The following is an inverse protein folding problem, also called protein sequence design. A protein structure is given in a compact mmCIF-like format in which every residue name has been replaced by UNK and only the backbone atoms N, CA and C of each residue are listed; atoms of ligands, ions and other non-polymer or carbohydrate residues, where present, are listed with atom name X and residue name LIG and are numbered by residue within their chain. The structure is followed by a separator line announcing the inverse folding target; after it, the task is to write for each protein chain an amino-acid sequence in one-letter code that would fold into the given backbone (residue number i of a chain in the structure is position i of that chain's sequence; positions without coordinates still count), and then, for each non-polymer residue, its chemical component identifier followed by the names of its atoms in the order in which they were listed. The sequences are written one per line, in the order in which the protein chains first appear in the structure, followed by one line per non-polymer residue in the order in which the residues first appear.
data_IF_395321817253
#
_entry.id   IF_395321817253
#
_cell.length_a   1.000
_cell.length_b   1.000
_cell.length_c   1.000
_cell.angle_alpha   90.00
_cell.angle_beta   90.00
_cell.angle_gamma   90.00
#
_symmetry.space_group_name_H-M   'P 1'
#
loop_
_entity.id
_entity.type
_entity.pdbx_description
1 polymer ?
#
# COMPACT_ATOMS: atom_id res chain seq x y z
N UNK A 1 14.11 -23.31 -26.63
CA UNK A 1 13.29 -23.01 -25.92
C UNK A 1 13.98 -22.89 -24.30
N UNK A 2 13.77 -20.91 -23.80
CA UNK A 2 14.37 -20.94 -22.26
C UNK A 2 13.80 -19.33 -22.32
N UNK A 3 12.39 -19.90 -21.19
CA UNK A 3 11.69 -17.93 -21.12
C UNK A 3 12.74 -18.10 -19.72
N UNK A 4 12.97 -16.39 -19.61
CA UNK A 4 12.99 -16.04 -18.36
C UNK A 4 12.34 -14.67 -18.51
N UNK A 5 11.41 -14.56 -17.81
CA UNK A 5 10.41 -13.33 -17.44
C UNK A 5 11.22 -12.96 -16.37
N UNK A 6 12.09 -12.06 -16.84
CA UNK A 6 12.65 -10.79 -15.86
C UNK A 6 12.06 -9.79 -15.79
N UNK A 7 11.13 -9.85 -15.14
CA UNK A 7 10.03 -8.98 -14.57
C UNK A 7 10.83 -8.27 -13.08
N UNK A 8 12.00 -7.39 -13.77
CA UNK A 8 12.30 -7.03 -12.13
C UNK A 8 12.15 -5.25 -12.65
N UNK A 9 10.75 -5.03 -11.75
CA UNK A 9 10.70 -3.32 -11.79
C UNK A 9 10.98 -3.34 -10.36
N UNK A 10 12.39 -2.71 -10.93
CA UNK A 10 12.79 -1.56 -9.83
C UNK A 10 11.78 -1.13 -9.57
N UNK A 11 11.24 -1.43 -8.41
CA UNK A 11 10.28 0.37 -7.99
C UNK A 11 11.28 1.12 -7.30
N UNK A 12 11.54 2.30 -8.21
CA UNK A 12 12.33 2.85 -7.27
C UNK A 12 12.15 3.22 -6.39
N UNK A 13 12.88 3.79 -5.04
CA UNK A 13 12.35 4.22 -4.17
C UNK A 13 12.63 5.71 -4.02
N UNK A 14 11.58 6.05 -4.19
CA UNK A 14 11.49 8.13 -4.25
C UNK A 14 11.88 8.59 -2.69
N UNK A 15 12.71 9.03 -2.28
CA UNK A 15 12.75 10.10 -0.95
C UNK A 15 11.61 11.27 -0.48
N UNK A 16 10.86 10.52 0.70
CA UNK A 16 9.65 11.25 1.29
C UNK A 16 10.00 12.67 1.43
N UNK A 17 9.27 13.49 0.40
CA UNK A 17 8.93 14.62 0.48
C UNK A 17 8.43 15.19 1.79
N UNK A 18 8.91 16.49 2.30
CA UNK A 18 8.59 17.42 3.49
C UNK A 18 6.95 17.54 3.94
N UNK A 19 6.69 16.93 4.86
CA UNK A 19 5.36 17.21 5.19
C UNK A 19 4.70 18.93 5.25
N UNK A 20 3.87 18.86 3.79
CA UNK A 20 2.78 20.05 3.99
C UNK A 20 1.77 20.17 5.04
N UNK A 21 1.81 20.83 5.89
CA UNK A 21 0.17 20.67 6.69
C UNK A 21 -0.95 21.04 6.22
N UNK A 22 -1.05 21.13 4.56
CA UNK A 22 -1.93 21.22 3.96
C UNK A 22 -2.37 19.91 2.96
N UNK A 23 -1.48 19.06 3.10
CA UNK A 23 -1.10 18.14 1.68
C UNK A 23 -2.23 17.26 1.91
N UNK A 24 -3.01 17.42 0.35
CA UNK A 24 -4.44 16.40 0.33
C UNK A 24 -3.51 14.90 0.10
N UNK A 25 -3.90 14.02 0.69
CA UNK A 25 -4.14 12.50 1.47
C UNK A 25 -4.67 11.16 0.42
N UNK A 26 -4.28 10.17 0.39
CA UNK A 26 -5.34 9.25 0.05
C UNK A 26 -5.18 8.17 1.03
N UNK A 27 -6.18 7.85 1.72
CA UNK A 27 -6.59 7.49 2.35
C UNK A 27 -6.51 5.52 1.94
N UNK A 28 -5.88 4.39 2.32
CA UNK A 28 -6.65 3.27 1.75
C UNK A 28 -6.56 2.48 2.81
N UNK A 29 -7.71 1.55 2.67
CA UNK A 29 -8.59 1.12 3.67
C UNK A 29 -8.67 -0.70 3.12
N UNK A 30 -7.65 -1.44 4.33
CA UNK A 30 -7.43 -3.02 3.09
C UNK A 30 -8.23 -3.82 4.38
N UNK A 31 -8.56 -4.86 3.97
CA UNK A 31 -9.04 -5.83 4.50
C UNK A 31 -7.37 -6.58 4.81
N UNK A 32 -7.23 -7.21 6.10
CA UNK A 32 -6.28 -7.66 6.24
C UNK A 32 -6.19 -8.58 7.43
N UNK A 33 -5.49 -10.12 7.42
CA UNK A 33 -5.41 -11.19 8.29
C UNK A 33 -4.14 -11.11 9.09
N UNK A 34 -4.01 -11.41 10.50
CA UNK A 34 -3.23 -11.86 11.21
C UNK A 34 -3.06 -13.48 11.63
N UNK A 35 -2.18 -13.74 11.74
CA UNK A 35 -1.67 -15.05 11.52
C UNK A 35 -2.65 -16.01 10.93
N UNK A 36 -3.90 -15.41 9.82
CA UNK A 36 -4.58 -16.28 8.81
C UNK A 36 -6.01 -16.46 9.89
N UNK A 37 -6.17 -15.50 11.07
CA UNK A 37 -7.26 -16.45 12.25
C UNK A 37 -8.51 -15.43 12.03
N UNK A 38 -8.36 -14.11 12.12
CA UNK A 38 -8.74 -12.66 12.01
C UNK A 38 -8.76 -11.76 10.97
N UNK A 39 -10.23 -11.56 10.23
CA UNK A 39 -9.93 -10.37 9.13
C UNK A 39 -10.32 -8.99 10.23
N UNK A 40 -9.18 -8.18 9.58
CA UNK A 40 -9.79 -6.75 10.35
C UNK A 40 -9.64 -5.57 9.09
N UNK A 41 -9.99 -4.60 9.42
CA UNK A 41 -9.33 -3.23 8.65
C UNK A 41 -8.22 -2.54 9.18
N UNK A 42 -7.45 -2.90 8.17
CA UNK A 42 -6.28 -1.49 8.52
C UNK A 42 -6.22 -0.17 7.35
N UNK A 43 -5.97 0.47 7.85
CA UNK A 43 -6.24 1.96 7.18
C UNK A 43 -4.56 2.35 7.41
N UNK A 44 -4.47 3.21 6.01
CA UNK A 44 -3.39 3.75 5.89
C UNK A 44 -3.25 4.73 4.96
N UNK A 45 -2.19 5.89 5.78
CA UNK A 45 -2.79 7.37 5.39
C UNK A 45 -1.34 7.31 4.11
N UNK A 46 -1.43 7.32 3.24
CA UNK A 46 -0.29 7.51 1.88
C UNK A 46 -0.11 9.29 1.74
N UNK A 47 0.93 9.28 1.45
CA UNK A 47 1.32 10.81 1.26
C UNK A 47 1.38 10.74 -0.54
N UNK A 48 0.69 9.95 -1.33
CA UNK A 48 0.64 10.20 -2.77
C UNK A 48 -1.01 10.18 -3.26
N UNK A 49 -1.27 11.10 -3.71
CA UNK A 49 -2.70 11.41 -4.57
C UNK A 49 -3.04 10.41 -5.32
N UNK A 50 -1.82 9.97 -5.95
CA UNK A 50 -2.26 8.54 -6.69
C UNK A 50 -2.51 7.13 -6.08
N UNK A 51 -3.85 6.69 -6.45
CA UNK A 51 -4.28 5.31 -5.74
C UNK A 51 -3.29 4.38 -6.51
N UNK A 52 -2.70 4.34 -7.56
CA UNK A 52 -2.03 3.52 -8.23
C UNK A 52 -0.51 3.35 -7.29
N UNK A 53 -0.16 4.18 -7.13
CA UNK A 53 0.98 4.74 -5.70
C UNK A 53 0.21 4.23 -4.23
N UNK A 54 -0.68 4.69 -3.43
CA UNK A 54 -1.20 4.79 -2.22
C UNK A 54 -1.80 3.25 -1.91
N UNK A 55 -1.98 2.38 -3.33
CA UNK A 55 -2.48 0.96 -2.87
C UNK A 55 -1.04 -0.03 -2.36
N UNK A 56 0.15 -0.09 -3.73
CA UNK A 56 0.56 -0.95 -3.06
C UNK A 56 2.14 -0.64 -1.84
N UNK A 57 1.81 1.22 -1.31
CA UNK A 57 2.27 1.99 -0.32
C UNK A 57 1.65 0.66 0.97
N UNK A 58 0.24 1.03 0.29
CA UNK A 58 -0.76 0.50 1.72
C UNK A 58 -0.57 -0.90 2.43
N UNK A 59 -0.35 -1.69 0.91
CA UNK A 59 0.06 -3.64 1.34
C UNK A 59 1.39 -3.46 1.76
N UNK A 60 2.46 -3.13 1.53
CA UNK A 60 3.81 -2.97 2.11
C UNK A 60 3.49 -2.71 3.52
N UNK A 61 3.05 -1.62 3.87
CA UNK A 61 2.91 -1.42 5.37
C UNK A 61 2.09 -2.38 6.15
N UNK A 62 0.97 -3.18 5.75
CA UNK A 62 0.61 -3.80 6.02
C UNK A 62 1.37 -5.12 6.43
N UNK A 63 2.13 -5.41 4.65
CA UNK A 63 3.18 -6.49 5.41
C UNK A 63 4.36 -6.51 6.31
N UNK A 64 4.70 -4.98 6.23
CA UNK A 64 5.79 -4.59 7.13
C UNK A 64 5.31 -4.83 9.09
N UNK A 65 4.04 -4.79 9.18
CA UNK A 65 3.43 -5.27 10.27
C UNK A 65 3.08 -6.87 10.31
N UNK A 66 3.47 -7.66 9.50
CA UNK A 66 3.16 -9.13 9.70
C UNK A 66 1.36 -9.56 8.96
N UNK A 67 0.88 -8.90 8.64
CA UNK A 67 -0.14 -8.79 8.37
C UNK A 67 -0.34 -9.37 6.79
N UNK A 68 -1.37 -10.56 6.27
CA UNK A 68 -1.37 -10.82 5.20
C UNK A 68 -2.73 -9.93 4.78
N UNK A 69 -2.42 -9.61 3.09
CA UNK A 69 -3.13 -8.37 2.91
C UNK A 69 -4.40 -9.39 2.20
N UNK A 70 -5.51 -8.99 2.31
CA UNK A 70 -6.60 -10.06 1.62
C UNK A 70 -6.99 -9.12 0.38
N UNK A 71 -7.80 -8.14 0.40
CA UNK A 71 -8.67 -7.62 -0.29
C UNK A 71 -8.24 -5.69 0.09
N UNK A 72 -8.35 -4.84 -1.00
CA UNK A 72 -8.34 -3.21 -0.77
C UNK A 72 -10.18 -3.09 -0.77
N UNK A 73 -10.53 -2.82 0.32
CA UNK A 73 -11.93 -2.22 0.85
C UNK A 73 -12.09 -1.06 -0.07
N UNK A 74 -11.73 0.03 -0.07
CA UNK A 74 -11.65 1.58 0.04
C UNK A 74 -10.73 1.96 -0.22
N UNK A 75 -10.20 3.01 -1.24
CA UNK A 75 -9.14 4.07 -1.76
C UNK A 75 -10.47 5.37 -1.77
N UNK A 76 -9.98 6.68 -1.14
CA UNK A 76 -10.01 7.70 -1.48
C UNK A 76 -9.10 8.91 -0.89
N UNK A 77 -9.56 9.98 -1.35
CA UNK A 77 -8.70 11.32 -1.36
C UNK A 77 -9.46 11.98 -0.49
N UNK A 78 -8.26 13.01 0.60
CA UNK A 78 -8.85 13.58 1.64
C UNK A 78 -8.02 14.92 1.78
#
# INVERSE_FOLDING_TARGET
MRGAFDLDQVHEKQPAKKLNPFSTYTIVELSVRENGVKLFRFEHRSNSISTLIAQPDAEKAARDKGYEVWIALDIRLV
#
